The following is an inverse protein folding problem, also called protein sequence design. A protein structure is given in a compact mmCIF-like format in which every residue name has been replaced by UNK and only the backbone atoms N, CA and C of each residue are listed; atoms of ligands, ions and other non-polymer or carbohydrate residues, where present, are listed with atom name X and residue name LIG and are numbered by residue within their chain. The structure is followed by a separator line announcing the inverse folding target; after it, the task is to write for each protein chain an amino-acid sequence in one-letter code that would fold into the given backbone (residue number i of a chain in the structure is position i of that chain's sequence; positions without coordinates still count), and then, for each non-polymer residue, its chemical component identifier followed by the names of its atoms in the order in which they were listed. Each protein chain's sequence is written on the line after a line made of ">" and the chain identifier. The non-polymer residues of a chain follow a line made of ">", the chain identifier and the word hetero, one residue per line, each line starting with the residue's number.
data_IF_670843197701
#
_entry.id   IF_670843197701
#
_cell.length_a   1.000
_cell.length_b   1.000
_cell.length_c   1.000
_cell.angle_alpha   90.00
_cell.angle_beta   90.00
_cell.angle_gamma   90.00
#
_symmetry.space_group_name_H-M   'P 1'
#
loop_
_entity.id
_entity.type
_entity.pdbx_description
1 polymer ?
#
# COMPACT_ATOMS: atom_id res chain seq x y z
N UNK A 1 -21.40 -22.15 -8.20
CA UNK A 1 -20.04 -22.01 -8.43
C UNK A 1 -19.74 -21.94 -6.36
N UNK A 2 -18.67 -22.78 -6.18
CA UNK A 2 -18.70 -22.89 -4.66
C UNK A 2 -16.93 -22.15 -4.04
N UNK A 3 -16.74 -21.60 -4.76
CA UNK A 3 -15.03 -20.61 -4.95
C UNK A 3 -14.03 -21.36 -4.36
N UNK A 4 -14.13 -22.51 -4.83
CA UNK A 4 -12.72 -23.52 -4.37
C UNK A 4 -11.71 -23.01 -5.09
N UNK A 5 -10.63 -22.14 -5.01
CA UNK A 5 -9.87 -22.09 -4.94
C UNK A 5 -8.48 -23.11 -5.69
N UNK A 6 -8.14 -23.85 -4.31
CA UNK A 6 -7.76 -24.69 -4.23
C UNK A 6 -7.89 -26.16 -5.36
N UNK A 7 -9.10 -26.07 -5.42
CA UNK A 7 -9.46 -27.54 -6.62
C UNK A 7 -9.35 -26.53 -7.80
N UNK A 8 -9.45 -25.61 -8.60
CA UNK A 8 -9.30 -24.76 -9.32
C UNK A 8 -7.74 -25.09 -9.76
N UNK A 9 -6.63 -24.72 -8.88
CA UNK A 9 -5.37 -24.51 -8.99
C UNK A 9 -4.74 -25.78 -9.23
N UNK A 10 -5.41 -27.01 -8.15
CA UNK A 10 -4.94 -28.56 -8.33
C UNK A 10 -5.11 -28.97 -9.41
N UNK A 11 -6.73 -28.38 -10.80
CA UNK A 11 -6.93 -28.39 -12.05
C UNK A 11 -6.02 -27.86 -12.88
N UNK A 12 -5.72 -27.17 -12.39
CA UNK A 12 -4.60 -26.10 -13.89
C UNK A 12 -3.54 -25.28 -12.62
N UNK A 13 -2.49 -25.98 -12.41
CA UNK A 13 -1.46 -25.40 -12.08
C UNK A 13 -1.22 -24.11 -12.60
N UNK A 14 -1.57 -22.67 -11.92
CA UNK A 14 -0.55 -21.72 -12.32
C UNK A 14 0.76 -21.47 -12.71
N UNK A 15 1.41 -22.64 -12.38
CA UNK A 15 3.01 -22.34 -12.76
C UNK A 15 3.72 -21.51 -11.93
N UNK A 16 3.69 -20.72 -10.77
CA UNK A 16 4.20 -19.69 -10.54
C UNK A 16 4.61 -20.18 -9.21
N UNK A 17 5.62 -19.33 -8.21
CA UNK A 17 6.27 -19.71 -7.34
C UNK A 17 4.97 -19.57 -6.01
N UNK A 18 5.45 -20.43 -4.94
CA UNK A 18 4.46 -20.31 -3.83
C UNK A 18 4.56 -19.10 -3.28
N UNK A 19 4.68 -18.11 -2.99
CA UNK A 19 5.14 -16.82 -2.61
C UNK A 19 4.01 -15.83 -3.22
N UNK A 20 4.04 -16.26 -4.78
CA UNK A 20 2.93 -15.51 -5.36
C UNK A 20 1.22 -16.66 -5.30
N UNK A 21 1.12 -17.47 -4.61
CA UNK A 21 -0.18 -18.12 -4.35
C UNK A 21 -0.48 -18.39 -3.25
N UNK A 22 -0.16 -16.59 -2.47
CA UNK A 22 -1.08 -16.95 -1.05
C UNK A 22 -2.15 -16.51 -1.02
N UNK A 23 -2.94 -15.88 -2.41
CA UNK A 23 -4.18 -15.46 -2.25
C UNK A 23 -5.07 -16.96 -2.92
N UNK A 24 -4.82 -17.89 -3.51
CA UNK A 24 -5.19 -18.74 -4.09
C UNK A 24 -5.57 -19.76 -2.78
N UNK A 25 -6.16 -19.15 -2.19
CA UNK A 25 -6.93 -20.42 -1.14
C UNK A 25 -8.60 -20.27 -0.83
N UNK A 26 -8.97 -21.17 -0.78
CA UNK A 26 -10.44 -21.40 -0.84
C UNK A 26 -11.26 -20.21 0.13
N UNK A 27 -10.52 -20.04 1.25
CA UNK A 27 -10.67 -19.32 2.49
C UNK A 27 -11.32 -17.51 1.91
N UNK A 28 -9.31 -17.28 1.37
CA UNK A 28 -9.89 -15.79 0.66
C UNK A 28 -10.78 -15.36 -0.56
N UNK A 29 -10.59 -16.72 -1.71
CA UNK A 29 -11.63 -16.41 -2.45
C UNK A 29 -13.12 -16.84 -2.41
N UNK A 30 -13.40 -17.59 -1.43
CA UNK A 30 -14.62 -17.91 -0.82
C UNK A 30 -15.91 -16.21 -0.77
N UNK A 31 -15.07 -15.26 0.00
CA UNK A 31 -15.19 -14.32 0.57
C UNK A 31 -14.83 -13.02 -0.56
N UNK A 32 -14.61 -13.21 -1.58
CA UNK A 32 -14.07 -12.68 -2.62
C UNK A 32 -15.67 -12.08 -3.06
N UNK A 33 -15.71 -10.59 -3.17
CA UNK A 33 -16.77 -9.96 -4.10
C UNK A 33 -16.70 -10.38 -5.72
N UNK A 34 -17.80 -9.73 -6.07
CA UNK A 34 -17.56 -10.13 -7.94
C UNK A 34 -16.86 -11.13 -8.04
N UNK A 35 -16.98 -12.51 -8.02
CA UNK A 35 -16.42 -13.69 -8.41
C UNK A 35 -17.24 -14.43 -9.76
N UNK A 36 -16.75 -14.74 -10.38
CA UNK A 36 -17.68 -15.65 -12.02
C UNK A 36 -18.60 -16.19 -10.97
N UNK A 37 -19.45 -16.04 -11.63
CA UNK A 37 -20.95 -16.18 -11.26
C UNK A 37 -21.70 -17.51 -12.27
N UNK A 38 -20.87 -17.28 -13.56
CA UNK A 38 -22.24 -18.76 -14.56
C UNK A 38 -20.72 -18.71 -15.30
N UNK A 39 -20.88 -19.71 -16.20
CA UNK A 39 -20.07 -19.89 -17.35
C UNK A 39 -21.05 -20.99 -18.20
N UNK A 40 -21.05 -20.33 -19.88
CA UNK A 40 -21.40 -21.27 -20.76
C UNK A 40 -20.57 -21.68 -21.69
N UNK A 41 -20.64 -22.81 -22.06
CA UNK A 41 -19.55 -23.68 -22.95
C UNK A 41 -20.11 -23.43 -24.98
N UNK A 42 -19.52 -22.39 -25.57
CA UNK A 42 -20.57 -21.58 -26.37
C UNK A 42 -19.97 -22.55 -27.78
N UNK A 43 -18.88 -23.19 -28.05
CA UNK A 43 -18.55 -23.75 -28.92
C UNK A 43 -17.22 -24.73 -28.22
N UNK A 44 -16.70 -26.04 -29.13
CA UNK A 44 -15.78 -26.79 -28.74
C UNK A 44 -15.27 -27.14 -30.36
N UNK A 45 -14.09 -26.37 -30.82
CA UNK A 45 -13.49 -27.34 -31.75
C UNK A 45 -12.64 -28.57 -31.48
N UNK A 46 -12.16 -29.03 -32.43
CA UNK A 46 -11.37 -30.61 -32.01
C UNK A 46 -10.67 -30.65 -33.27
N UNK A 47 -9.08 -29.91 -33.42
CA UNK A 47 -8.36 -30.02 -34.17
C UNK A 47 -8.10 -31.33 -35.06
N UNK A 48 -8.00 -31.18 -36.40
CA UNK A 48 -8.03 -32.83 -37.40
C UNK A 48 -6.96 -34.04 -36.86
N UNK A 49 -5.68 -33.37 -36.03
CA UNK A 49 -5.21 -34.63 -35.38
C UNK A 49 -6.27 -35.53 -34.25
N UNK A 50 -7.20 -34.85 -34.16
CA UNK A 50 -8.02 -35.70 -32.98
C UNK A 50 -7.79 -36.03 -31.66
N UNK A 51 -6.63 -35.10 -31.04
CA UNK A 51 -5.71 -35.12 -30.08
C UNK A 51 -5.81 -33.93 -28.99
N UNK A 52 -6.41 -32.55 -30.33
CA UNK A 52 -6.62 -31.33 -28.89
C UNK A 52 -7.97 -30.96 -29.55
N UNK A 53 -8.42 -30.19 -28.80
CA UNK A 53 -9.45 -29.49 -28.71
C UNK A 53 -9.10 -28.01 -28.59
N UNK A 54 -10.36 -27.04 -29.26
CA UNK A 54 -10.24 -25.76 -28.38
C UNK A 54 -12.06 -25.74 -27.94
N UNK A 55 -11.86 -25.29 -26.78
CA UNK A 55 -13.28 -25.08 -25.93
C UNK A 55 -13.29 -23.35 -25.93
N UNK A 56 -14.32 -22.38 -26.60
CA UNK A 56 -14.88 -21.30 -26.19
C UNK A 56 -16.12 -21.36 -24.99
N UNK A 57 -15.56 -20.63 -23.88
CA UNK A 57 -16.28 -20.48 -22.94
C UNK A 57 -16.37 -19.06 -22.41
N UNK A 58 -17.55 -19.14 -22.24
CA UNK A 58 -18.09 -17.25 -21.56
C UNK A 58 -18.07 -17.34 -20.18
N UNK A 59 -17.71 -16.65 -19.68
CA UNK A 59 -17.57 -16.84 -18.26
C UNK A 59 -18.48 -15.46 -17.94
N UNK A 60 -19.62 -15.75 -16.66
CA UNK A 60 -20.26 -14.49 -15.82
C UNK A 60 -19.73 -13.77 -15.02
N UNK A 61 -19.13 -12.62 -15.08
CA UNK A 61 -18.86 -12.14 -13.63
C UNK A 61 -19.28 -10.43 -13.83
N UNK A 62 -20.12 -10.25 -12.37
CA UNK A 62 -20.80 -8.80 -12.45
C UNK A 62 -21.89 -8.91 -13.32
N UNK A 63 -22.53 -9.33 -13.90
CA UNK A 63 -23.49 -9.46 -14.96
C UNK A 63 -23.07 -9.45 -16.30
N UNK A 64 -21.92 -9.30 -16.33
CA UNK A 64 -21.05 -9.62 -17.39
C UNK A 64 -20.52 -10.54 -18.05
N UNK A 65 -20.69 -10.65 -19.25
CA UNK A 65 -20.20 -12.11 -20.20
C UNK A 65 -19.14 -11.90 -21.16
N UNK A 66 -17.84 -12.68 -20.56
CA UNK A 66 -16.72 -12.66 -21.45
C UNK A 66 -16.11 -13.82 -21.80
N UNK A 67 -15.69 -14.20 -23.17
CA UNK A 67 -15.57 -15.20 -23.63
C UNK A 67 -13.81 -15.80 -23.33
N UNK A 68 -13.79 -16.51 -22.73
CA UNK A 68 -12.46 -17.46 -22.86
C UNK A 68 -11.85 -18.10 -23.24
N UNK A 69 -11.21 -18.60 -23.84
CA UNK A 69 -10.41 -19.97 -24.87
C UNK A 69 -9.88 -21.08 -24.07
N UNK A 70 -10.39 -22.45 -23.48
CA UNK A 70 -9.53 -23.73 -22.80
C UNK A 70 -8.98 -24.50 -24.11
N UNK A 71 -7.53 -24.51 -23.76
CA UNK A 71 -7.12 -25.67 -24.82
C UNK A 71 -7.14 -27.18 -23.64
N UNK A 72 -8.06 -28.11 -24.76
CA UNK A 72 -7.91 -29.40 -24.34
C UNK A 72 -7.28 -30.25 -24.57
N UNK A 73 -6.88 -31.36 -24.18
CA UNK A 73 -5.99 -32.21 -24.28
C UNK A 73 -7.02 -33.80 -24.75
N UNK A 74 -6.83 -34.99 -25.49
CA UNK A 74 -7.33 -35.98 -25.42
C UNK A 74 -6.64 -37.04 -24.21
N UNK A 75 -7.65 -37.33 -23.23
CA UNK A 75 -7.09 -38.04 -22.15
C UNK A 75 -7.55 -39.71 -22.73
N UNK A 76 -8.77 -40.02 -23.61
CA UNK A 76 -9.28 -40.83 -23.45
C UNK A 76 -10.04 -41.19 -24.17
N UNK A 77 -11.04 -42.22 -23.92
CA UNK A 77 -12.52 -42.36 -24.77
C UNK A 77 -12.92 -43.94 -25.05
N UNK A 78 -14.15 -44.66 -24.95
CA UNK A 78 -14.38 -45.51 -25.41
C UNK A 78 -15.63 -45.72 -26.32
N UNK A 79 -15.73 -46.13 -26.60
CA UNK A 79 -17.62 -46.17 -27.76
C UNK A 79 -17.41 -44.99 -28.67
N UNK A 80 -16.72 -44.72 -29.17
CA UNK A 80 -16.41 -43.16 -29.95
C UNK A 80 -16.91 -42.16 -29.07
N UNK A 81 -17.01 -42.45 -28.01
CA UNK A 81 -17.52 -40.74 -27.19
C UNK A 81 -15.54 -40.29 -26.68
N UNK A 82 -15.44 -39.37 -26.96
CA UNK A 82 -13.88 -38.66 -26.65
C UNK A 82 -14.10 -38.09 -25.09
N UNK A 83 -12.83 -38.78 -24.50
CA UNK A 83 -12.51 -38.20 -23.25
C UNK A 83 -11.62 -36.73 -22.93
N UNK A 84 -11.90 -35.46 -22.84
CA UNK A 84 -10.90 -34.18 -22.52
C UNK A 84 -10.24 -34.15 -21.19
N UNK A 85 -9.28 -33.50 -20.97
CA UNK A 85 -9.00 -33.06 -20.33
C UNK A 85 -8.38 -31.39 -20.57
N UNK A 86 -8.41 -30.32 -19.61
CA UNK A 86 -8.09 -29.47 -19.91
C UNK A 86 -6.65 -29.31 -19.71
N UNK A 87 -5.63 -28.57 -21.27
CA UNK A 87 -4.33 -28.45 -21.28
C UNK A 87 -3.85 -27.83 -19.59
N UNK A 88 -2.43 -28.16 -19.48
CA UNK A 88 -1.64 -27.84 -18.37
C UNK A 88 -1.58 -26.06 -18.36
N UNK A 89 -1.29 -25.20 -19.87
CA UNK A 89 -0.46 -24.35 -20.21
C UNK A 89 -1.86 -23.42 -20.47
N UNK A 90 -2.18 -22.84 -19.25
CA UNK A 90 -3.74 -22.36 -18.99
C UNK A 90 -3.66 -21.01 -18.43
N UNK A 91 -2.40 -20.82 -18.18
CA UNK A 91 -1.80 -19.62 -17.17
C UNK A 91 -2.57 -18.21 -17.49
N UNK A 92 -3.18 -18.30 -18.63
CA UNK A 92 -4.11 -16.76 -18.67
C UNK A 92 -5.56 -16.94 -17.96
N UNK A 93 -6.06 -17.71 -17.01
CA UNK A 93 -7.38 -17.65 -16.78
C UNK A 93 -7.12 -16.98 -15.07
N UNK A 94 -5.68 -17.02 -14.73
CA UNK A 94 -5.26 -16.50 -13.63
C UNK A 94 -4.87 -14.90 -13.69
N UNK A 95 -5.28 -14.16 -12.94
CA UNK A 95 -4.45 -12.63 -13.03
C UNK A 95 -3.88 -12.33 -11.56
N UNK A 96 -3.02 -11.09 -12.20
CA UNK A 96 -1.68 -10.82 -11.02
C UNK A 96 -2.36 -9.46 -10.20
N UNK A 97 -2.39 -9.43 -9.04
CA UNK A 97 -2.35 -8.32 -8.46
C UNK A 97 -0.64 -7.82 -7.72
N UNK A 98 -0.90 -6.43 -7.87
CA UNK A 98 0.43 -5.76 -7.33
C UNK A 98 0.40 -5.48 -5.88
N UNK A 99 0.97 -6.16 -4.82
CA UNK A 99 0.86 -5.35 -3.56
C UNK A 99 2.14 -4.58 -3.56
N UNK A 100 2.41 -3.65 -2.46
CA UNK A 100 3.36 -2.87 -1.85
C UNK A 100 2.84 -3.22 -0.29
N UNK A 101 3.74 -3.98 0.00
CA UNK A 101 3.76 -4.40 1.64
C UNK A 101 5.34 -3.44 3.12
N UNK A 102 4.27 -2.46 3.53
CA UNK A 102 5.17 -1.91 4.26
C UNK A 102 6.33 -2.64 4.86
N UNK A 103 7.57 -1.84 5.12
CA UNK A 103 8.45 -2.63 6.18
C UNK A 103 7.95 -3.12 7.27
N UNK A 104 8.60 -4.47 7.23
CA UNK A 104 8.49 -4.79 9.13
C UNK A 104 7.08 -5.55 9.04
N UNK A 105 6.28 -5.58 7.92
CA UNK A 105 5.01 -6.70 7.70
C UNK A 105 5.35 -8.36 6.84
N UNK A 106 5.13 -9.28 7.38
CA UNK A 106 5.09 -10.59 7.35
C UNK A 106 3.81 -11.14 6.71
N UNK A 107 2.57 -10.36 6.94
CA UNK A 107 1.58 -10.52 6.66
C UNK A 107 0.32 -9.62 5.85
N UNK A 108 -0.97 -9.90 5.78
CA UNK A 108 -1.54 -9.44 4.92
C UNK A 108 -3.16 -9.36 5.17
N UNK A 109 -4.44 -9.00 5.70
CA UNK A 109 -5.22 -9.42 5.61
C UNK A 109 -6.05 -9.03 4.08
N UNK A 110 -6.55 -10.12 3.67
CA UNK A 110 -7.29 -10.32 2.20
C UNK A 110 -8.90 -10.96 3.13
N UNK A 111 -10.05 -10.30 2.27
CA UNK A 111 -11.20 -10.25 2.57
C UNK A 111 -11.38 -10.86 4.15
N UNK A 112 -10.58 -10.50 4.74
CA UNK A 112 -10.78 -10.70 6.11
C UNK A 112 -10.08 -11.79 6.60
N UNK A 113 -9.57 -12.60 5.95
CA UNK A 113 -7.89 -13.78 6.13
C UNK A 113 -6.73 -13.31 6.03
N UNK A 114 -5.92 -13.51 7.51
CA UNK A 114 -4.74 -13.74 7.15
C UNK A 114 -3.60 -14.44 6.01
N UNK A 115 -2.60 -14.03 5.11
CA UNK A 115 -1.99 -14.52 4.88
C UNK A 115 -0.70 -14.55 5.01
N UNK A 116 0.24 -14.92 4.71
CA UNK A 116 1.61 -14.98 5.04
C UNK A 116 2.30 -14.71 3.87
N UNK A 117 3.28 -13.21 3.48
CA UNK A 117 3.46 -12.40 2.72
C UNK A 117 4.93 -12.76 2.81
N UNK A 118 6.38 -13.08 1.71
CA UNK A 118 7.80 -12.93 1.67
C UNK A 118 7.52 -11.25 2.21
N UNK A 119 8.18 -11.80 3.25
CA UNK A 119 9.01 -10.52 4.38
C UNK A 119 9.16 -9.65 3.31
N UNK A 120 9.50 -8.40 3.23
CA UNK A 120 9.49 -7.41 1.98
C UNK A 120 10.52 -6.67 2.79
N UNK A 121 11.57 -7.29 1.84
CA UNK A 121 13.25 -6.17 1.65
C UNK A 121 13.06 -4.93 1.71
N UNK A 122 11.96 -4.47 1.32
CA UNK A 122 12.01 -3.03 1.31
C UNK A 122 12.61 -2.31 2.42
N UNK A 123 13.74 -1.96 2.46
CA UNK A 123 14.17 -0.96 3.41
C UNK A 123 12.75 0.33 3.81
N UNK A 124 12.28 0.53 4.88
CA UNK A 124 11.62 2.04 4.72
C UNK A 124 12.86 2.91 4.46
N UNK A 125 13.09 3.16 3.13
CA UNK A 125 14.28 3.96 2.74
C UNK A 125 13.80 5.33 2.60
N UNK A 126 13.83 6.19 3.18
CA UNK A 126 13.65 7.51 2.80
C UNK A 126 13.91 7.65 1.29
N UNK A 127 14.45 7.43 0.50
CA UNK A 127 15.67 7.48 -0.54
C UNK A 127 15.25 6.80 -2.06
N UNK A 128 14.50 6.09 -2.03
CA UNK A 128 13.41 5.42 -2.93
C UNK A 128 12.70 6.67 -4.00
N UNK A 129 12.89 7.84 -3.78
CA UNK A 129 12.03 8.92 -4.49
C UNK A 129 12.90 10.15 -5.30
N UNK A 130 14.79 9.25 -4.92
CA UNK A 130 15.49 10.50 -5.78
C UNK A 130 15.99 9.93 -7.22
N UNK A 131 15.37 8.91 -7.60
CA UNK A 131 15.61 9.46 -9.03
C UNK A 131 14.25 10.39 -9.87
N UNK A 132 14.24 11.02 -10.97
CA UNK A 132 13.24 11.70 -11.34
C UNK A 132 12.03 10.57 -11.84
N UNK A 133 10.97 10.05 -11.00
CA UNK A 133 10.38 8.82 -11.42
C UNK A 133 9.57 9.15 -12.32
N UNK A 134 9.73 9.05 -13.73
CA UNK A 134 8.94 9.43 -14.73
C UNK A 134 7.55 8.71 -14.25
N UNK A 135 6.29 8.23 -14.74
CA UNK A 135 4.90 8.29 -14.80
C UNK A 135 4.69 6.71 -15.08
N UNK A 136 6.03 6.30 -15.57
CA UNK A 136 6.63 4.76 -16.33
C UNK A 136 7.33 3.75 -15.35
N UNK A 137 8.19 4.09 -14.01
CA UNK A 137 9.09 3.61 -13.34
C UNK A 137 8.93 3.08 -12.20
N UNK A 138 8.62 1.75 -12.28
CA UNK A 138 7.13 0.60 -12.03
C UNK A 138 8.37 0.51 -10.36
N UNK A 139 7.55 -0.29 -9.28
CA UNK A 139 8.10 -0.47 -7.94
C UNK A 139 8.82 -2.26 -7.71
N UNK A 140 10.31 -1.66 -8.23
CA UNK A 140 10.75 -2.89 -8.02
C UNK A 140 10.05 -4.05 -6.62
N UNK A 141 9.84 -3.23 -5.49
CA UNK A 141 9.17 -3.92 -4.38
C UNK A 141 8.08 -4.37 -3.80
N UNK A 142 7.31 -3.98 -5.12
CA UNK A 142 5.65 -4.66 -5.16
C UNK A 142 5.86 -6.02 -5.71
N UNK A 143 5.30 -6.76 -4.40
CA UNK A 143 5.11 -8.62 -4.41
C UNK A 143 3.84 -8.60 -5.66
N UNK A 144 3.73 -9.64 -6.59
CA UNK A 144 3.34 -9.76 -7.59
C UNK A 144 2.46 -10.92 -7.35
N UNK A 145 1.16 -10.76 -6.59
CA UNK A 145 0.07 -12.04 -6.31
C UNK A 145 -0.62 -12.68 -7.23
N UNK A 146 -0.58 -13.59 -7.99
CA UNK A 146 -2.01 -14.74 -8.59
C UNK A 146 -3.22 -14.61 -7.49
N UNK A 147 -4.20 -14.09 -8.69
CA UNK A 147 -5.39 -14.30 -8.00
C UNK A 147 -6.46 -15.03 -9.14
N UNK A 148 -7.79 -15.16 -8.48
CA UNK A 148 -8.82 -15.62 -10.08
C UNK A 148 -9.46 -14.04 -9.90
N UNK A 149 -10.52 -14.16 -10.84
CA UNK A 149 -11.49 -13.27 -11.26
C UNK A 149 -12.18 -13.07 -9.91
N UNK A 150 -12.23 -11.77 -9.68
CA UNK A 150 -13.32 -11.00 -8.26
C UNK A 150 -12.95 -9.88 -7.72
N UNK A 151 -13.47 -9.51 -6.71
CA UNK A 151 -13.12 -8.71 -5.84
C UNK A 151 -12.59 -9.02 -4.11
N UNK A 152 -10.96 -8.12 -3.95
CA UNK A 152 -10.59 -8.70 -3.37
C UNK A 152 -10.61 -7.06 -2.30
N UNK A 153 -10.41 -7.13 -1.08
CA UNK A 153 -10.57 -6.21 0.02
C UNK A 153 -9.35 -6.54 0.87
N UNK A 154 -8.32 -5.31 0.40
CA UNK A 154 -7.10 -5.46 1.07
C UNK A 154 -7.21 -4.77 2.44
N UNK A 155 -7.00 -5.24 3.44
CA UNK A 155 -6.96 -4.41 4.83
C UNK A 155 -5.65 -3.62 5.38
N UNK A 156 -6.00 -2.41 5.37
CA UNK A 156 -5.15 -1.45 6.01
C UNK A 156 -3.77 -1.63 7.29
N UNK A 157 -2.94 -2.25 6.86
CA UNK A 157 -2.20 -2.63 8.15
C UNK A 157 -2.60 -1.70 9.40
N UNK A 158 -2.25 -2.52 10.77
CA UNK A 158 -2.83 -1.63 11.48
C UNK A 158 -1.66 -0.38 12.12
N UNK A 159 -2.60 1.14 11.92
CA UNK A 159 -1.32 1.89 12.51
C UNK A 159 -0.82 1.99 14.34
N UNK A 160 -0.46 3.20 14.81
CA UNK A 160 0.02 3.41 15.91
C UNK A 160 -0.84 4.41 16.36
N UNK A 161 -0.55 4.92 17.30
CA UNK A 161 -0.66 6.69 18.27
C UNK A 161 -0.15 7.53 16.74
N UNK A 162 0.96 7.44 16.63
CA UNK A 162 1.75 8.24 15.80
C UNK A 162 1.22 7.52 13.87
N UNK A 163 1.24 6.45 13.58
CA UNK A 163 1.12 6.65 12.29
C UNK A 163 -0.04 5.96 11.69
N UNK A 164 -0.28 6.00 10.80
CA UNK A 164 -1.15 5.20 10.02
C UNK A 164 -1.11 5.14 8.76
N UNK A 165 -1.63 3.88 7.79
CA UNK A 165 -1.71 3.45 6.76
C UNK A 165 -2.71 4.11 5.78
N UNK A 166 -3.67 4.56 6.58
CA UNK A 166 -4.69 5.13 5.38
C UNK A 166 -5.86 3.75 5.65
N UNK A 167 -7.12 3.92 4.52
CA UNK A 167 -8.25 3.11 4.67
C UNK A 167 -7.70 1.57 4.13
N UNK A 168 -8.58 0.35 3.72
CA UNK A 168 -8.76 -0.43 3.34
C UNK A 168 -8.71 -0.76 1.78
N UNK A 169 -8.10 -1.02 0.85
CA UNK A 169 -7.97 -1.12 -0.30
C UNK A 169 -8.64 -2.21 -1.14
N UNK A 170 -9.89 -1.69 -1.83
CA UNK A 170 -10.72 -2.47 -2.70
C UNK A 170 -10.33 -2.93 -3.86
N UNK A 171 -9.86 -3.71 -4.67
CA UNK A 171 -8.88 -4.07 -6.08
C UNK A 171 -10.51 -5.17 -6.91
N UNK A 172 -10.85 -4.56 -7.67
CA UNK A 172 -11.92 -5.36 -8.73
C UNK A 172 -10.83 -6.32 -9.62
N UNK A 173 -10.54 -7.59 -10.08
CA UNK A 173 -10.24 -8.29 -10.73
C UNK A 173 -11.13 -8.49 -11.74
N UNK A 174 -11.07 -8.47 -13.10
CA UNK A 174 -12.35 -8.94 -14.71
C UNK A 174 -11.60 -10.35 -15.08
N UNK A 175 -12.12 -10.78 -15.62
CA UNK A 175 -12.00 -12.31 -16.38
C UNK A 175 -11.39 -11.84 -17.70
N UNK A 176 -11.80 -10.51 -17.94
CA UNK A 176 -11.22 -9.97 -19.30
C UNK A 176 -10.28 -9.38 -19.48
N UNK A 177 -9.28 -9.10 -17.91
CA UNK A 177 -8.22 -8.32 -17.86
C UNK A 177 -7.25 -9.07 -18.38
N UNK A 178 -6.44 -8.41 -19.14
CA UNK A 178 -4.91 -8.97 -19.87
C UNK A 178 -3.95 -8.59 -18.88
N UNK A 179 -3.88 -9.07 -17.45
CA UNK A 179 -2.57 -9.50 -16.59
C UNK A 179 -1.69 -10.18 -17.07
N UNK A 180 -1.51 -10.61 -18.24
CA UNK A 180 -0.37 -11.82 -18.71
C UNK A 180 0.50 -11.53 -18.54
N UNK A 181 1.33 -9.41 -18.06
CA UNK A 181 2.44 -9.47 -17.52
C UNK A 181 2.32 -9.36 -16.36
N UNK A 182 3.59 -9.46 -15.40
CA UNK A 182 3.84 -9.35 -14.29
C UNK A 182 3.56 -7.99 -13.95
N UNK A 183 3.63 -7.46 -14.41
CA UNK A 183 3.70 -5.62 -14.52
C UNK A 183 2.33 -5.15 -15.01
N UNK A 184 1.06 -5.50 -15.10
CA UNK A 184 0.11 -5.49 -16.06
C UNK A 184 -0.95 -5.68 -14.66
N UNK A 185 -1.40 -5.22 -13.89
CA UNK A 185 -2.19 -5.38 -12.42
C UNK A 185 -2.62 -4.30 -11.39
N UNK A 186 -4.01 -4.50 -10.90
CA UNK A 186 -4.42 -3.49 -10.03
C UNK A 186 -2.99 -3.55 -8.69
N UNK A 187 -2.70 -2.39 -8.72
CA UNK A 187 -1.78 -2.22 -7.29
C UNK A 187 -2.74 -2.18 -6.08
N UNK A 188 -1.81 -2.44 -5.03
CA UNK A 188 -2.46 -1.68 -3.66
C UNK A 188 -1.33 -1.63 -3.27
N UNK A 189 -0.94 -0.66 -2.44
CA UNK A 189 -0.18 0.24 -1.95
C UNK A 189 -0.67 1.36 -0.42
N UNK A 190 0.02 0.63 0.53
CA UNK A 190 -0.45 1.20 1.71
C UNK A 190 0.73 2.26 2.60
N UNK A 191 0.72 3.80 2.07
CA UNK A 191 1.61 4.33 2.34
C UNK A 191 1.59 4.91 4.08
N UNK A 192 2.65 4.94 4.66
CA UNK A 192 2.79 5.39 6.22
C UNK A 192 2.50 7.02 6.10
N UNK A 193 2.05 7.57 6.75
CA UNK A 193 1.17 8.89 7.15
C UNK A 193 1.55 9.10 8.98
N UNK A 194 1.86 10.15 8.88
CA UNK A 194 1.99 10.62 10.46
C UNK A 194 0.22 10.53 10.72
N UNK A 195 -0.03 10.61 11.90
CA UNK A 195 -1.62 10.94 12.47
C UNK A 195 -1.69 12.58 13.01
N UNK A 196 -2.77 13.23 13.13
CA UNK A 196 -2.85 14.43 13.52
C UNK A 196 -2.57 14.54 14.93
N UNK A 197 -2.74 13.62 16.17
CA UNK A 197 -2.14 13.19 17.50
C UNK A 197 -0.72 13.29 16.95
N UNK A 198 0.06 12.66 16.58
CA UNK A 198 1.58 12.50 15.90
C UNK A 198 2.07 14.35 16.17
N UNK A 199 1.19 15.49 15.27
CA UNK A 199 1.42 16.77 15.22
C UNK A 199 0.76 17.19 16.44
N UNK A 200 -0.20 17.28 16.87
CA UNK A 200 -0.44 17.17 18.09
C UNK A 200 0.29 17.46 19.41
N UNK A 201 0.65 16.07 19.56
CA UNK A 201 1.74 15.67 20.56
C UNK A 201 3.33 16.20 20.71
N UNK A 202 3.73 16.64 18.68
CA UNK A 202 4.94 17.20 19.04
C UNK A 202 4.89 18.77 18.60
N UNK A 203 3.75 19.56 18.42
CA UNK A 203 2.99 21.02 18.83
C UNK A 203 3.08 20.79 20.67
N UNK A 204 2.43 20.15 21.20
CA UNK A 204 2.51 20.63 22.57
C UNK A 204 4.16 20.29 23.57
N UNK A 205 5.02 19.25 22.67
CA UNK A 205 6.38 19.10 23.19
C UNK A 205 7.54 20.55 22.60
N UNK A 206 7.32 20.43 21.74
CA UNK A 206 8.24 21.97 21.04
C UNK A 206 7.16 23.18 21.86
N UNK A 207 6.02 23.42 22.13
CA UNK A 207 5.40 24.89 23.14
C UNK A 207 5.94 24.17 24.49
N UNK A 208 5.95 23.36 25.17
CA UNK A 208 6.74 23.28 26.50
C UNK A 208 8.05 23.61 26.10
N UNK A 209 8.62 22.97 25.16
CA UNK A 209 10.21 23.35 25.47
C UNK A 209 10.90 25.16 24.99
N UNK A 210 9.43 25.96 24.41
CA UNK A 210 9.75 27.29 24.12
C UNK A 210 9.07 28.00 25.47
N UNK A 211 8.32 27.54 26.19
CA UNK A 211 7.78 27.96 27.88
C UNK A 211 8.96 27.65 28.71
N UNK A 212 10.09 27.00 28.68
CA UNK A 212 11.22 26.31 29.71
C UNK A 212 12.01 27.34 29.09
N UNK A 213 12.71 28.03 27.93
CA UNK A 213 13.06 28.66 27.03
C UNK A 213 13.16 30.57 27.85
N UNK A 214 11.84 30.83 27.25
CA UNK A 214 11.44 31.79 27.55
C UNK A 214 11.77 31.84 29.61
N UNK A 215 11.17 31.35 29.96
CA UNK A 215 11.28 31.21 31.82
C UNK A 215 12.32 31.69 31.96
N UNK A 216 13.65 31.23 31.49
CA UNK A 216 15.34 32.06 31.78
C UNK A 216 15.19 33.47 32.14
N UNK A 217 16.23 33.54 32.76
CA UNK A 217 16.22 34.70 33.31
C UNK A 217 17.76 35.76 32.78
N UNK A 218 18.07 35.18 31.26
CA UNK A 218 19.30 35.00 30.85
C UNK A 218 19.27 35.91 29.49
N UNK A 219 20.26 36.71 29.31
CA UNK A 219 20.40 37.68 28.00
C UNK A 219 20.67 37.02 26.70
N UNK A 220 21.21 35.65 26.84
CA UNK A 220 21.49 34.90 26.06
C UNK A 220 21.63 33.13 26.34
N UNK A 221 20.10 32.81 25.78
CA UNK A 221 20.34 31.17 26.00
C UNK A 221 20.44 30.43 25.26
N UNK A 222 21.51 29.70 24.72
CA UNK A 222 22.40 28.68 23.75
C UNK A 222 21.30 27.86 23.27
N UNK A 223 20.72 26.64 24.31
CA UNK A 223 20.23 26.05 23.76
C UNK A 223 18.71 26.18 22.96
N UNK A 224 18.18 27.28 23.31
CA UNK A 224 16.88 28.07 22.68
C UNK A 224 17.34 28.67 21.66
N UNK A 225 18.54 29.19 21.51
CA UNK A 225 18.87 30.28 20.06
C UNK A 225 18.27 31.85 20.52
N UNK A 226 18.31 31.82 21.58
CA UNK A 226 17.55 32.97 22.37
C UNK A 226 18.69 34.10 22.76
N UNK A 227 18.43 35.14 22.04
CA UNK A 227 19.79 36.13 22.25
C UNK A 227 19.39 37.82 22.70
N UNK A 228 19.44 38.61 23.07
CA UNK A 228 19.12 39.99 23.15
C UNK A 228 20.05 41.08 22.76
N UNK A 229 19.77 41.88 22.17
CA UNK A 229 20.85 43.16 21.92
C UNK A 229 21.30 43.65 23.26
N UNK A 230 20.98 43.91 24.17
CA UNK A 230 21.01 43.96 25.39
C UNK A 230 21.99 42.83 26.49
N UNK A 231 22.98 43.48 26.80
CA UNK A 231 24.04 42.09 27.55
C UNK A 231 23.84 43.02 29.52
N UNK A 232 23.93 42.07 30.41
CA UNK A 232 24.06 42.51 31.62
C UNK A 232 24.90 43.42 32.06
N UNK A 233 24.10 44.57 32.31
CA UNK A 233 25.03 45.83 32.75
C UNK A 233 24.57 46.45 34.20
N UNK A 234 24.40 47.38 34.82
CA UNK A 234 24.20 47.90 35.95
C UNK A 234 22.69 48.48 35.65
N UNK A 235 22.61 49.04 34.42
CA UNK A 235 21.31 49.32 33.36
C UNK A 235 20.36 48.16 33.73
N UNK A 236 20.63 46.68 32.79
CA UNK A 236 19.98 45.96 32.84
C UNK A 236 20.47 44.54 33.37
N UNK A 237 19.45 44.12 34.06
CA UNK A 237 19.31 43.18 34.96
C UNK A 237 18.23 42.49 34.69
N UNK A 238 18.27 40.57 34.93
CA UNK A 238 17.02 40.48 34.89
C UNK A 238 16.02 40.19 33.38
N UNK A 239 16.31 40.13 32.47
CA UNK A 239 15.86 40.36 31.32
C UNK A 239 14.78 39.12 31.79
N UNK A 240 13.39 39.50 30.85
CA UNK A 240 12.15 38.77 30.89
C UNK A 240 12.03 38.69 29.22
N UNK A 241 11.78 37.54 28.89
CA UNK A 241 11.25 36.66 27.61
C UNK A 241 10.04 36.31 27.45
N UNK A 242 9.48 36.82 26.13
CA UNK A 242 8.21 36.68 26.20
C UNK A 242 7.54 35.80 24.87
N UNK A 243 7.15 34.96 24.49
CA UNK A 243 6.29 34.74 23.37
C UNK A 243 5.10 35.09 22.90
N UNK A 244 5.28 35.70 21.58
CA UNK A 244 4.39 36.48 20.90
C UNK A 244 3.93 36.21 20.11
N UNK A 245 4.39 34.64 19.65
CA UNK A 245 3.19 33.41 18.97
C UNK A 245 4.33 32.62 18.83
N UNK A 246 3.18 31.28 19.13
CA UNK A 246 3.51 30.04 18.73
C UNK A 246 3.88 29.06 17.86
N UNK A 247 4.95 28.88 17.56
CA UNK A 247 4.99 27.96 16.25
C UNK A 247 3.61 27.37 15.76
N UNK A 248 2.99 27.57 14.55
CA UNK A 248 1.88 26.55 14.02
C UNK A 248 2.52 25.12 13.15
N UNK A 249 1.95 23.95 13.95
CA UNK A 249 2.49 22.56 13.04
C UNK A 249 1.21 21.77 12.12
N UNK A 250 1.84 21.73 11.06
CA UNK A 250 0.96 21.73 9.93
C UNK A 250 1.64 19.91 8.94
N UNK A 251 1.27 18.73 8.89
CA UNK A 251 1.47 18.07 8.05
C UNK A 251 1.57 18.95 6.44
N UNK A 252 2.26 18.47 5.87
CA UNK A 252 2.91 18.42 4.48
C UNK A 252 2.66 17.17 3.91
N UNK A 253 2.36 17.03 2.70
CA UNK A 253 1.99 16.39 1.72
C UNK A 253 2.79 16.51 0.96
N UNK A 254 4.14 15.79 1.31
CA UNK A 254 5.32 16.66 0.40
C UNK A 254 5.70 15.96 -1.30
N UNK A 255 4.99 16.61 -2.12
CA UNK A 255 4.55 17.08 -3.16
C UNK A 255 5.28 18.63 -3.93
N UNK A 256 6.37 19.13 -3.22
CA UNK A 256 7.29 19.99 -3.90
C UNK A 256 8.49 20.42 -2.95
N UNK A 257 8.93 19.56 -1.78
CA UNK A 257 10.07 19.82 -1.22
C UNK A 257 10.91 18.95 -1.59
N UNK A 258 12.27 19.75 -2.48
CA UNK A 258 12.96 19.12 -3.01
C UNK A 258 14.24 18.63 -2.02
N UNK A 259 14.03 18.35 -0.41
CA UNK A 259 14.68 19.06 0.69
C UNK A 259 14.76 17.59 1.11
N UNK A 260 15.64 16.63 1.90
CA UNK A 260 15.87 15.09 1.64
C UNK A 260 15.51 14.60 3.33
N UNK A 261 14.41 14.53 3.30
CA UNK A 261 13.47 14.38 4.93
C UNK A 261 12.22 13.40 4.60
N UNK A 262 12.10 12.28 5.11
CA UNK A 262 10.97 11.30 4.92
C UNK A 262 10.57 11.29 6.65
N UNK A 263 9.96 12.67 6.81
CA UNK A 263 9.55 12.76 7.76
C UNK A 263 8.15 14.35 7.31
N UNK A 264 6.94 14.15 7.46
CA UNK A 264 5.89 15.38 7.36
C UNK A 264 6.88 16.29 8.11
N UNK A 265 7.48 17.49 7.39
CA UNK A 265 8.23 18.24 7.93
C UNK A 265 7.07 19.35 8.77
N UNK A 266 7.56 19.31 10.43
CA UNK A 266 6.81 20.24 10.83
C UNK A 266 7.72 21.65 10.81
N UNK A 267 7.22 22.72 9.88
CA UNK A 267 7.64 23.77 9.50
C UNK A 267 7.03 24.66 10.99
N UNK A 268 8.41 25.36 12.03
CA UNK A 268 8.06 25.82 12.81
C UNK A 268 8.02 27.66 12.42
N UNK A 269 7.19 28.80 12.81
CA UNK A 269 7.67 29.85 12.54
C UNK A 269 7.56 30.22 14.35
N UNK A 270 8.44 30.42 15.14
CA UNK A 270 8.38 30.98 16.11
C UNK A 270 9.14 32.46 16.65
N UNK A 271 8.53 33.72 16.79
CA UNK A 271 9.21 35.00 17.52
C UNK A 271 9.20 35.01 19.08
N UNK A 272 10.19 35.28 19.59
CA UNK A 272 10.21 35.71 20.85
C UNK A 272 10.39 37.22 21.16
N UNK A 273 10.28 37.60 21.50
CA UNK A 273 10.61 39.10 22.37
C UNK A 273 11.50 39.57 23.79
N UNK A 274 12.68 39.66 23.96
CA UNK A 274 12.95 40.01 25.09
C UNK A 274 12.99 41.42 25.75
N UNK A 275 12.27 42.13 26.47
CA UNK A 275 12.04 43.16 27.40
C UNK A 275 12.70 43.75 28.28
N UNK A 276 13.50 44.63 28.56
CA UNK A 276 13.83 44.83 30.36
C UNK A 276 13.03 45.23 30.93
N UNK A 277 13.23 45.05 32.09
CA UNK A 277 12.24 45.51 33.45
C UNK A 277 13.09 46.77 34.28
N UNK A 278 12.47 47.63 33.37
CA UNK A 278 13.84 48.85 34.65
C UNK A 278 13.31 49.16 35.70
N UNK A 279 14.23 49.08 36.42
CA UNK A 279 14.01 49.72 38.09
C UNK A 279 13.41 50.92 37.88
N UNK A 280 11.80 50.50 38.56
CA UNK A 280 11.76 52.14 38.85
C UNK A 280 12.31 52.61 39.79
N UNK A 281 12.66 54.04 39.57
CA UNK A 281 13.24 54.88 41.02
C UNK A 281 12.00 55.13 41.67
#
# INVERSE_FOLDING_TARGET
>A
MDGDAEAATNLIDPNVPSAQRVLLTGDVYKDAGQRISGYDVKDVEVADDGQSATATVSVTQDQRSTDTTLQLTRAGGVLGLRQWEIAPDQSGLYKTVRVSVPAGQDTLTVNGHEVSVPASSASPSPTSGYHRRSVFEEDPDALSLTVLPGEYTFAAPKGGKYLTYGDDQKVTVTADEDTSSELSGSTVEFRQRLTEQAVTDAAAKAKEKIDACVAKKEFKVAECRLNSYYEADDEHRNPSWSVEEYPTFMLTDGLNSTDSDPVDELETGSSCTCGPRRVGR
#
